data_IF_142938060552
#
_entry.id   IF_142938060552
#
_cell.length_a   1.000
_cell.length_b   1.000
_cell.length_c   1.000
_cell.angle_alpha   90.00
_cell.angle_beta   90.00
_cell.angle_gamma   90.00
#
_symmetry.space_group_name_H-M   'P 1'
#
loop_
_entity.id
_entity.type
_entity.pdbx_description
1 polymer ?
#
# COMPACT_ATOMS: atom_id res chain seq x y z
N UNK A 1 -5.94 -3.38 21.39
CA UNK A 1 -5.47 -1.42 21.50
C UNK A 1 -5.16 -0.92 20.37
N UNK A 2 -5.82 -1.28 19.26
CA UNK A 2 -5.87 -0.32 18.01
C UNK A 2 -6.43 1.08 17.49
N UNK A 3 -7.68 0.48 18.30
CA UNK A 3 -8.68 1.98 17.88
C UNK A 3 -8.46 3.61 18.12
N UNK A 4 -7.41 3.51 19.20
CA UNK A 4 -6.66 4.80 19.14
C UNK A 4 -5.58 5.75 18.28
N UNK A 5 -5.32 4.52 16.95
CA UNK A 5 -4.49 5.13 16.19
C UNK A 5 -5.50 4.81 14.97
N UNK A 6 -6.29 4.43 14.78
CA UNK A 6 -7.17 4.19 13.69
C UNK A 6 -7.94 6.03 13.45
N UNK A 7 -7.80 6.36 12.16
CA UNK A 7 -8.59 7.08 11.28
C UNK A 7 -10.42 7.14 12.23
N UNK A 8 -10.36 7.94 12.94
CA UNK A 8 -12.06 8.13 13.94
C UNK A 8 -12.86 7.42 12.97
N UNK A 9 -12.91 8.38 11.46
CA UNK A 9 -13.76 7.98 10.35
C UNK A 9 -14.10 6.63 9.50
N UNK A 10 -12.94 5.96 9.52
CA UNK A 10 -12.89 4.73 9.22
C UNK A 10 -12.85 3.62 10.02
N UNK A 11 -13.22 3.97 11.27
CA UNK A 11 -13.21 2.97 12.39
C UNK A 11 -14.88 2.24 12.23
N UNK A 12 -15.74 2.58 11.27
CA UNK A 12 -17.15 1.47 11.59
C UNK A 12 -17.08 0.91 10.28
N UNK A 13 -15.64 0.94 9.28
CA UNK A 13 -15.57 -0.09 8.56
C UNK A 13 -14.77 -0.47 8.43
N UNK A 14 -14.04 -1.11 9.65
CA UNK A 14 -13.05 -1.56 9.87
C UNK A 14 -13.16 -3.04 10.75
N UNK A 15 -13.60 -4.15 10.27
CA UNK A 15 -14.26 -4.97 10.45
C UNK A 15 -13.31 -6.55 11.48
N UNK A 16 -11.88 -6.39 10.45
CA UNK A 16 -10.79 -6.83 10.93
C UNK A 16 -9.61 -6.13 11.14
N UNK A 17 -8.87 -6.60 12.45
CA UNK A 17 -7.36 -6.19 12.21
C UNK A 17 -6.19 -7.56 12.16
N UNK A 18 -5.46 -7.84 11.01
CA UNK A 18 -4.60 -8.31 11.26
C UNK A 18 -3.06 -7.56 11.47
N UNK A 19 -2.95 -8.28 12.92
CA UNK A 19 -1.17 -7.97 13.49
C UNK A 19 -0.39 -8.85 13.71
N UNK A 20 0.61 -8.58 12.68
CA UNK A 20 2.20 -9.39 12.48
C UNK A 20 2.79 -9.03 13.86
N UNK A 21 4.14 -9.45 13.90
CA UNK A 21 5.31 -9.71 14.83
C UNK A 21 5.48 -8.34 14.19
N UNK A 22 6.10 -7.50 15.26
CA UNK A 22 6.80 -5.96 15.45
C UNK A 22 7.63 -6.18 15.27
N UNK A 23 8.46 -6.85 14.41
CA UNK A 23 9.82 -7.00 14.32
C UNK A 23 10.93 -6.14 12.73
N UNK A 24 10.27 -5.36 12.65
CA UNK A 24 10.56 -4.68 11.62
C UNK A 24 9.85 -5.37 10.02
N UNK A 25 9.65 -6.57 10.04
CA UNK A 25 8.25 -6.56 8.71
C UNK A 25 7.01 -6.58 8.64
N UNK A 26 6.99 -5.99 9.85
CA UNK A 26 4.75 -5.76 9.77
C UNK A 26 4.69 -5.45 8.56
N UNK A 27 5.02 -4.22 8.00
CA UNK A 27 4.67 -4.16 6.96
C UNK A 27 4.36 -4.98 5.63
N UNK A 28 5.21 -5.58 5.58
CA UNK A 28 5.51 -6.61 4.22
C UNK A 28 5.12 -8.00 4.76
N UNK A 29 4.63 -8.17 5.68
CA UNK A 29 4.03 -8.82 6.82
C UNK A 29 2.23 -8.71 5.95
N UNK A 30 1.72 -7.53 6.09
CA UNK A 30 0.40 -7.00 6.30
C UNK A 30 0.22 -7.16 4.39
N UNK A 31 1.20 -6.96 3.75
CA UNK A 31 1.01 -7.40 2.00
C UNK A 31 1.06 -8.80 1.79
N UNK A 32 1.84 -9.99 2.57
CA UNK A 32 1.83 -11.12 2.15
C UNK A 32 0.45 -11.78 2.54
N UNK A 33 -0.13 -11.27 4.09
CA UNK A 33 -1.42 -11.88 4.31
C UNK A 33 -2.68 -11.38 3.50
N UNK A 34 -2.58 -10.11 3.04
CA UNK A 34 -3.34 -9.72 2.10
C UNK A 34 -3.29 -10.13 0.65
N UNK A 35 -1.99 -10.67 0.38
CA UNK A 35 -1.71 -11.24 -1.14
C UNK A 35 -2.44 -13.05 -1.31
N UNK A 36 -2.93 -13.23 0.58
CA UNK A 36 -3.34 -14.65 0.83
C UNK A 36 -2.10 -15.29 0.89
N UNK A 37 -0.92 -14.98 0.73
CA UNK A 37 0.12 -15.68 1.42
C UNK A 37 0.42 -16.28 2.58
N UNK A 38 0.84 -17.47 3.06
CA UNK A 38 1.28 -17.95 3.93
C UNK A 38 2.58 -16.94 4.89
N UNK A 39 2.23 -16.93 6.24
CA UNK A 39 3.05 -15.70 6.54
C UNK A 39 4.55 -15.73 6.83
N UNK A 40 5.53 -16.39 6.33
CA UNK A 40 6.77 -15.89 5.96
C UNK A 40 7.09 -15.90 4.48
N UNK A 41 6.23 -15.64 3.87
CA UNK A 41 6.51 -15.10 2.47
C UNK A 41 6.88 -13.52 2.55
N UNK A 42 6.41 -12.82 3.56
CA UNK A 42 7.20 -11.11 3.50
C UNK A 42 8.33 -11.34 2.25
N UNK A 43 9.47 -11.78 2.85
CA UNK A 43 10.53 -12.42 1.62
C UNK A 43 10.34 -11.98 0.38
N UNK A 44 9.73 -13.22 -0.48
CA UNK A 44 8.69 -13.11 -1.92
C UNK A 44 7.92 -11.69 -2.08
N UNK A 45 7.45 -10.59 -1.33
CA UNK A 45 6.54 -9.54 -1.26
C UNK A 45 8.17 -8.69 -1.53
N UNK A 46 9.40 -8.47 -0.67
CA UNK A 46 10.32 -7.79 -1.06
C UNK A 46 10.89 -8.01 -2.53
N UNK A 47 11.66 -9.31 -2.73
CA UNK A 47 11.94 -9.67 -3.73
C UNK A 47 10.83 -9.28 -5.06
N UNK A 48 9.73 -9.41 -5.15
CA UNK A 48 8.84 -8.77 -6.38
C UNK A 48 8.77 -7.60 -6.32
N UNK A 49 8.62 -6.68 -5.30
CA UNK A 49 8.70 -5.20 -5.61
C UNK A 49 10.29 -4.77 -6.17
N UNK A 50 11.37 -5.68 -5.69
CA UNK A 50 12.88 -5.05 -6.49
C UNK A 50 12.71 -5.48 -8.06
N UNK A 51 12.16 -6.60 -8.41
CA UNK A 51 11.97 -7.12 -9.59
C UNK A 51 10.95 -6.05 -10.32
N UNK A 52 9.85 -5.64 -10.07
CA UNK A 52 8.81 -4.69 -10.12
C UNK A 52 9.91 -3.36 -10.69
N UNK A 53 11.05 -2.78 -9.64
CA UNK A 53 11.65 -1.95 -9.54
C UNK A 53 12.64 -1.98 -11.04
N UNK A 54 13.20 -2.86 -10.45
CA UNK A 54 14.31 -3.27 -12.06
C UNK A 54 14.02 -3.32 -13.43
N UNK A 55 12.55 -4.12 -13.66
CA UNK A 55 12.10 -4.12 -15.08
C UNK A 55 11.37 -2.79 -15.41
N UNK A 56 11.00 -2.04 -14.68
CA UNK A 56 10.66 -0.56 -15.12
C UNK A 56 11.54 0.41 -14.28
N UNK A 57 12.84 0.39 -14.58
CA UNK A 57 13.71 1.20 -14.14
C UNK A 57 13.46 2.58 -14.47
N UNK A 58 13.34 3.29 -15.54
CA UNK A 58 13.09 4.40 -16.11
C UNK A 58 11.81 5.41 -16.26
N UNK A 59 10.69 3.93 -15.24
CA UNK A 59 9.51 4.91 -14.72
C UNK A 59 9.67 5.35 -12.72
N UNK A 60 10.43 4.62 -12.22
CA UNK A 60 11.14 5.00 -11.42
C UNK A 60 12.07 6.05 -11.11
N UNK A 61 12.55 6.10 -12.11
CA UNK A 61 13.79 7.02 -11.77
C UNK A 61 12.97 8.84 -12.33
N UNK A 62 11.99 8.56 -12.50
CA UNK A 62 11.31 9.77 -12.76
C UNK A 62 10.41 10.00 -11.72
N UNK A 63 9.70 8.76 -11.00
CA UNK A 63 8.99 8.93 -10.38
C UNK A 63 10.00 9.23 -8.49
N UNK A 64 10.82 8.68 -8.16
CA UNK A 64 12.46 8.94 -7.24
C UNK A 64 12.79 9.76 -7.07
N UNK A 65 12.75 10.97 -8.13
CA UNK A 65 13.75 11.74 -8.15
C UNK A 65 15.33 11.05 -8.40
N UNK A 66 15.08 10.04 -9.51
CA UNK A 66 16.65 9.91 -10.07
C UNK A 66 17.59 8.86 -8.73
N UNK A 67 18.99 7.89 -9.54
CA UNK A 67 19.47 6.82 -9.19
C UNK A 67 20.00 6.78 -8.33
N UNK A 68 20.52 7.57 -7.56
CA UNK A 68 20.15 7.72 -6.06
C UNK A 68 19.68 6.73 -5.50
N UNK A 69 18.24 7.76 -5.00
CA UNK A 69 17.17 6.85 -4.66
C UNK A 69 16.48 5.52 -4.65
N UNK A 70 16.63 5.19 -6.41
CA UNK A 70 16.65 4.12 -6.58
C UNK A 70 17.36 2.86 -5.81
N UNK A 71 18.39 2.85 -6.08
CA UNK A 71 19.29 1.91 -5.31
C UNK A 71 19.33 2.16 -3.69
N UNK A 72 19.30 3.07 -3.39
CA UNK A 72 18.78 3.12 -2.00
C UNK A 72 17.33 2.31 -1.59
N UNK A 73 16.56 2.07 -2.03
CA UNK A 73 15.46 1.74 -2.17
C UNK A 73 14.97 0.33 -2.55
N UNK A 74 16.01 0.25 -3.77
CA UNK A 74 16.49 -1.39 -3.73
C UNK A 74 17.09 -1.68 -2.63
N UNK A 75 18.25 -1.48 -2.27
CA UNK A 75 18.94 -1.89 -1.34
C UNK A 75 17.96 -1.98 0.44
N UNK A 76 17.45 -0.73 0.54
CA UNK A 76 16.59 -0.95 1.52
C UNK A 76 15.39 -2.40 1.71
N UNK A 77 15.19 -2.88 0.05
CA UNK A 77 14.15 -3.82 0.17
C UNK A 77 15.05 -5.34 0.46
N UNK A 78 16.63 -5.34 -0.06
CA UNK A 78 16.95 -6.34 0.09
C UNK A 78 16.97 -7.05 1.54
N UNK A 79 16.70 -8.01 1.51
CA UNK A 79 17.08 -8.83 2.61
C UNK A 79 17.40 -10.74 2.48
N UNK A 80 18.49 -11.15 3.00
CA UNK A 80 19.11 -12.38 3.25
C UNK A 80 18.03 -13.38 2.87
N UNK A 81 17.98 -13.11 4.20
CA UNK A 81 16.95 -14.66 3.82
C UNK A 81 15.88 -14.26 5.36
N UNK A 82 14.87 -15.41 5.60
CA UNK A 82 13.59 -14.91 6.38
C UNK A 82 14.16 -15.33 8.03
N UNK A 83 15.15 -14.98 8.35
CA UNK A 83 15.89 -14.84 9.97
C UNK A 83 16.67 -13.40 10.44
N UNK A 84 17.13 -12.99 8.99
CA UNK A 84 17.66 -11.68 9.35
C UNK A 84 17.09 -10.75 10.25
N UNK A 85 17.58 -10.09 11.09
CA UNK A 85 17.65 -8.98 11.40
C UNK A 85 17.30 -7.88 10.43
N UNK A 86 16.08 -6.89 10.64
CA UNK A 86 15.63 -6.02 10.40
C UNK A 86 15.96 -4.61 10.66
N UNK A 87 17.07 -4.07 9.44
CA UNK A 87 17.16 -2.43 10.11
C UNK A 87 16.19 -1.24 9.95
N UNK A 88 15.99 -0.29 10.27
CA UNK A 88 14.81 0.66 10.59
C UNK A 88 14.86 1.34 9.01
N UNK A 89 16.02 1.09 8.06
CA UNK A 89 16.23 1.48 6.68
C UNK A 89 15.11 0.87 6.17
N UNK A 90 14.95 -0.23 6.25
CA UNK A 90 14.78 -1.54 5.65
C UNK A 90 13.47 -2.00 6.01
N UNK A 91 12.46 -0.76 6.60
CA UNK A 91 10.86 -0.81 7.18
C UNK A 91 10.37 -0.59 5.65
N UNK A 92 8.55 -0.87 6.05
CA UNK A 92 7.59 -0.49 4.77
C UNK A 92 7.92 0.90 5.41
N UNK A 93 8.68 1.80 4.05
CA UNK A 93 8.16 2.83 3.73
C UNK A 93 7.10 3.34 2.73
N UNK A 94 6.04 4.17 3.26
CA UNK A 94 4.52 4.08 2.49
C UNK A 94 4.96 5.14 0.69
N UNK A 95 5.66 5.69 0.88
CA UNK A 95 6.43 6.98 0.27
C UNK A 95 6.90 6.11 -1.26
N UNK A 96 8.20 5.77 -0.63
CA UNK A 96 8.81 4.99 -1.52
C UNK A 96 8.64 3.88 -1.82
N UNK A 97 7.84 2.90 -1.28
CA UNK A 97 7.21 2.03 -1.83
C UNK A 97 5.91 1.65 -2.24
N UNK A 98 5.16 2.74 -1.74
CA UNK A 98 3.37 2.97 -2.51
C UNK A 98 3.49 2.54 -3.92
N UNK A 99 4.35 3.24 -4.95
CA UNK A 99 3.88 3.22 -6.19
C UNK A 99 4.34 1.56 -6.51
N UNK A 100 5.48 0.85 -5.61
CA UNK A 100 6.08 -0.40 -6.59
C UNK A 100 4.98 -1.38 -5.89
N UNK A 101 4.51 -1.47 -4.76
CA UNK A 101 3.37 -2.58 -4.30
C UNK A 101 2.19 -2.19 -5.50
N UNK A 102 1.59 -1.22 -5.75
CA UNK A 102 0.45 -0.95 -6.66
C UNK A 102 0.80 -1.55 -7.88
N UNK A 103 1.52 -1.10 -8.77
CA UNK A 103 2.41 -1.60 -9.92
C UNK A 103 2.27 -3.78 -10.12
N UNK A 104 3.12 -3.84 -9.02
CA UNK A 104 3.79 -5.25 -8.78
C UNK A 104 2.07 -6.27 -8.55
N UNK A 105 1.39 -5.59 -7.98
CA UNK A 105 0.18 -6.25 -7.80
C UNK A 105 -1.20 -6.21 -8.35
N UNK A 106 -1.22 -4.91 -8.92
CA UNK A 106 -2.16 -4.83 -9.64
C UNK A 106 -3.29 -4.16 -8.95
N UNK A 107 -2.75 -4.01 -7.90
CA UNK A 107 -3.96 -4.02 -6.30
C UNK A 107 -3.48 -2.60 -6.03
N UNK A 108 -5.10 -1.79 -5.43
CA UNK A 108 -4.86 -0.57 -4.77
C UNK A 108 -4.13 -0.47 -3.50
N UNK A 109 -3.35 0.14 -2.73
CA UNK A 109 -2.95 0.45 -1.31
C UNK A 109 -3.43 1.77 -0.70
N UNK A 110 -4.24 1.48 0.48
CA UNK A 110 -4.34 2.67 1.06
C UNK A 110 -3.57 2.95 2.65
N UNK A 111 -2.75 4.04 2.54
CA UNK A 111 -2.20 3.88 3.53
C UNK A 111 -2.40 5.38 4.72
N UNK A 112 -2.88 4.52 6.10
CA UNK A 112 -3.51 5.26 6.89
C UNK A 112 -3.08 5.65 8.20
N UNK A 113 -1.92 6.39 8.37
CA UNK A 113 -1.77 7.06 9.22
C UNK A 113 -1.97 8.11 9.95
N UNK A 114 -2.11 8.64 10.90
CA UNK A 114 -3.19 9.63 11.51
C UNK A 114 -3.23 10.56 10.92
N UNK A 115 -1.71 11.19 10.27
CA UNK A 115 -2.01 12.51 9.82
C UNK A 115 -2.03 12.52 8.95
N UNK A 116 -1.68 12.05 7.87
CA UNK A 116 -1.93 11.83 6.25
C UNK A 116 -2.27 10.41 5.65
N UNK A 117 -3.36 10.12 5.56
CA UNK A 117 -4.02 9.26 5.01
C UNK A 117 -3.68 9.45 3.17
N UNK A 118 -3.38 8.45 2.62
CA UNK A 118 -3.42 8.44 1.02
C UNK A 118 -3.49 6.92 0.37
N UNK A 119 -3.59 6.51 -1.04
CA UNK A 119 -3.40 5.75 -1.32
C UNK A 119 -2.75 5.89 -2.69
N UNK A 120 -2.30 4.82 -3.49
CA UNK A 120 -1.39 4.75 -4.40
C UNK A 120 -2.14 3.88 -5.81
N UNK A 121 -2.30 3.94 -7.01
CA UNK A 121 -2.71 3.25 -8.35
C UNK A 121 -2.08 2.37 -8.91
N UNK A 122 -2.32 1.24 -9.59
CA UNK A 122 -1.41 1.03 -10.86
C UNK A 122 -1.21 2.07 -11.79
N UNK A 123 -0.40 2.19 -11.88
CA UNK A 123 -0.02 2.88 -13.41
C UNK A 123 -0.33 2.45 -14.42
N UNK A 124 -0.27 1.56 -15.37
CA UNK A 124 -0.57 1.10 -16.41
C UNK A 124 -1.14 0.22 -16.57
N UNK A 125 -2.22 -0.79 -15.16
CA UNK A 125 -2.69 -1.97 -15.18
C UNK A 125 -3.96 -1.51 -14.99
N UNK A 126 -5.26 -2.37 -15.65
CA UNK A 126 -6.26 -2.31 -14.66
C UNK A 126 -6.99 -3.13 -13.83
N UNK A 127 -8.25 -2.82 -13.42
CA UNK A 127 -8.70 -3.52 -12.62
C UNK A 127 -8.79 -5.16 -12.81
N UNK A 128 -9.48 -4.99 -14.21
CA UNK A 128 -9.54 -6.27 -14.75
C UNK A 128 -8.24 -7.29 -15.23
N UNK A 129 -7.21 -6.59 -14.88
CA UNK A 129 -5.86 -7.30 -14.95
C UNK A 129 -5.18 -8.11 -13.50
N UNK A 130 -6.19 -7.78 -12.35
CA UNK A 130 -6.37 -8.31 -11.40
C UNK A 130 -6.91 -9.39 -10.70
N UNK A 131 -6.22 -10.58 -10.02
CA UNK A 131 -7.46 -11.45 -9.59
C UNK A 131 -8.28 -11.32 -8.47
N UNK A 132 -7.46 -9.90 -7.92
CA UNK A 132 -8.57 -9.37 -6.13
C UNK A 132 -7.87 -7.94 -6.71
N UNK A 133 -8.85 -6.75 -6.95
CA UNK A 133 -8.40 -5.69 -7.29
C UNK A 133 -8.84 -4.42 -6.10
N UNK A 134 -9.71 -5.28 -5.02
CA UNK A 134 -10.14 -4.75 -3.57
C UNK A 134 -8.65 -3.78 -2.98
N UNK A 135 -9.04 -2.74 -2.45
CA UNK A 135 -7.72 -2.23 -1.87
C UNK A 135 -7.10 -2.94 -0.72
N UNK A 136 -5.59 -2.55 -0.13
CA UNK A 136 -5.12 -2.85 0.43
C UNK A 136 -5.52 -1.78 1.81
N UNK A 137 -5.34 -1.81 3.18
CA UNK A 137 -5.42 -1.07 3.92
C UNK A 137 -4.07 -1.31 5.03
N UNK A 138 -3.27 -0.53 5.06
CA UNK A 138 -2.47 -0.37 5.98
C UNK A 138 -2.72 0.57 6.67
N UNK A 139 -2.83 0.37 8.08
CA UNK A 139 -2.66 1.08 9.58
C UNK A 139 -1.51 1.66 9.75
N UNK A 140 -1.02 2.74 10.12
CA UNK A 140 0.01 2.97 11.18
C UNK A 140 -0.38 3.51 13.15
N UNK A 141 0.44 2.40 13.63
CA UNK A 141 0.16 2.34 14.68
C UNK A 141 1.33 2.52 15.64
N UNK A 142 1.17 3.62 16.26
CA UNK A 142 1.99 4.20 17.31
C UNK A 142 3.59 4.56 15.79
N UNK A 143 3.51 5.19 15.22
CA UNK A 143 3.93 5.83 14.03
C UNK A 143 5.64 4.86 13.71
N UNK A 144 5.09 3.65 14.21
CA UNK A 144 6.20 2.77 13.60
C UNK A 144 5.89 1.04 13.16
N UNK A 145 4.78 0.91 13.25
CA UNK A 145 4.16 -0.66 13.23
C UNK A 145 2.94 -0.39 12.41
N UNK A 146 3.26 -1.46 11.46
CA UNK A 146 1.97 -1.45 10.60
C UNK A 146 1.09 -2.90 10.89
N UNK A 147 -0.38 -2.65 10.75
CA UNK A 147 -1.21 -3.42 10.89
C UNK A 147 -2.16 -3.59 9.52
N UNK A 148 -3.10 -4.42 9.31
CA UNK A 148 -3.66 -5.05 7.63
C UNK A 148 -4.92 -4.81 8.72
N UNK A 149 -6.16 -3.90 7.72
CA UNK A 149 -7.27 -3.85 8.46
C UNK A 149 -8.14 -4.32 7.19
N UNK A 150 -8.96 -5.06 7.05
CA UNK A 150 -10.42 -5.54 7.09
C UNK A 150 -11.38 -4.52 6.74
N UNK A 151 -11.56 -3.42 5.63
CA UNK A 151 -12.38 -2.32 5.55
C UNK A 151 -13.44 -3.26 4.40
N UNK A 152 -14.70 -3.05 4.96
CA UNK A 152 -16.15 -3.01 4.02
C UNK A 152 -16.33 -1.79 3.48
N UNK A 153 -17.42 -1.88 2.82
CA UNK A 153 -17.90 -1.00 1.96
C UNK A 153 -19.24 -0.44 2.19
N UNK A 154 -19.48 0.72 2.05
CA UNK A 154 -21.31 0.68 1.74
C UNK A 154 -21.41 0.50 0.38
N UNK A 155 -22.65 -0.70 -0.03
CA UNK A 155 -22.69 -1.11 -1.04
C UNK A 155 -22.19 -1.60 -2.04
N UNK A 156 -21.27 -2.04 -1.35
CA UNK A 156 -19.47 -2.48 -2.11
C UNK A 156 -18.71 -1.46 -2.51
N UNK A 157 -18.54 -0.29 -1.58
CA UNK A 157 -18.01 0.83 -2.02
C UNK A 157 -16.91 1.28 -0.95
N UNK A 158 -15.66 0.62 -1.16
CA UNK A 158 -14.96 1.04 0.76
C UNK A 158 -14.34 2.16 0.35
N UNK A 159 -13.86 2.58 1.48
CA UNK A 159 -13.68 4.38 1.46
C UNK A 159 -12.09 4.36 0.85
N UNK A 160 -11.94 5.44 0.48
CA UNK A 160 -10.20 5.06 -0.70
C UNK A 160 -9.89 6.92 0.16
N UNK A 161 -8.38 6.85 0.54
CA UNK A 161 -7.91 7.57 0.74
C UNK A 161 -7.63 8.61 -0.28
N UNK A 162 -6.91 10.09 -0.41
CA UNK A 162 -6.67 10.94 -1.14
C UNK A 162 -5.08 9.75 -2.33
N UNK A 163 -5.46 9.98 -4.06
CA UNK A 163 -4.83 9.23 -4.38
C UNK A 163 -3.11 10.35 -4.40
N UNK A 164 -2.17 9.71 -4.02
CA UNK A 164 -1.18 10.52 -4.13
C UNK A 164 -0.80 10.42 -5.62
N UNK A 165 -0.95 11.90 -6.37
CA UNK A 165 -0.81 11.91 -7.74
C UNK A 165 0.64 11.84 -8.86
N UNK A 166 0.85 10.63 -9.21
CA UNK A 166 1.99 10.41 -9.68
C UNK A 166 1.44 11.24 -11.63
N UNK A 167 2.08 12.49 -11.45
CA UNK A 167 1.61 13.60 -12.30
C UNK A 167 0.44 13.25 -13.57
N UNK A 168 -0.69 13.87 -13.56
CA UNK A 168 -1.47 13.59 -14.62
C UNK A 168 -1.25 13.18 -15.79
N UNK A 169 -0.95 11.37 -15.34
CA UNK A 169 -1.19 10.45 -16.18
C UNK A 169 -2.51 10.28 -17.24
N UNK A 170 -2.90 11.02 -17.65
CA UNK A 170 -3.63 10.82 -18.98
C UNK A 170 -4.51 9.31 -19.87
N UNK A 171 -3.92 8.67 -19.13
CA UNK A 171 -3.77 7.09 -19.75
C UNK A 171 -5.30 6.66 -19.72
N UNK A 172 -5.64 5.66 -20.77
CA UNK A 172 -7.19 5.20 -21.02
C UNK A 172 -7.30 4.41 -19.49
N UNK A 173 -6.22 3.81 -18.98
CA UNK A 173 -6.15 3.13 -17.75
C UNK A 173 -6.67 3.93 -16.59
N UNK A 174 -5.67 5.01 -16.02
CA UNK A 174 -6.38 5.69 -15.29
C UNK A 174 -7.60 5.97 -15.05
N UNK A 175 -8.62 6.41 -16.22
CA UNK A 175 -9.78 7.00 -16.10
C UNK A 175 -10.62 5.61 -15.82
N UNK A 176 -9.93 4.09 -15.85
CA UNK A 176 -10.95 3.18 -15.54
C UNK A 176 -10.73 2.81 -13.57
N UNK A 177 -9.51 3.23 -13.30
CA UNK A 177 -9.24 3.15 -11.41
C UNK A 177 -10.24 4.70 -11.00
N UNK A 178 -10.66 5.79 -12.06
CA UNK A 178 -11.17 6.75 -11.80
C UNK A 178 -12.35 7.07 -11.14
N UNK A 179 -13.27 5.75 -11.91
CA UNK A 179 -14.49 6.03 -11.09
C UNK A 179 -14.50 4.60 -9.81
N UNK A 180 -13.77 4.17 -9.77
CA UNK A 180 -13.75 3.44 -8.56
C UNK A 180 -13.10 4.61 -7.67
N UNK A 181 -12.36 5.06 -7.48
CA UNK A 181 -11.94 5.90 -6.88
C UNK A 181 -12.48 7.26 -6.03
N UNK A 182 -13.03 7.82 -7.35
CA UNK A 182 -14.19 8.95 -6.91
C UNK A 182 -15.25 8.60 -6.26
N UNK A 183 -15.86 7.17 -6.34
CA UNK A 183 -16.69 7.19 -5.25
C UNK A 183 -16.25 6.86 -3.38
N UNK A 184 -15.21 5.82 -3.81
CA UNK A 184 -14.65 5.71 -2.66
C UNK A 184 -13.80 7.00 -1.74
N UNK A 185 -13.86 7.84 -2.61
CA UNK A 185 -13.37 8.87 -2.15
C UNK A 185 -13.97 9.90 -2.22
N UNK A 186 -15.79 9.60 -2.48
CA UNK A 186 -17.02 10.29 -2.09
C UNK A 186 -16.66 9.82 -0.58
N UNK A 187 -17.24 8.59 -0.09
CA UNK A 187 -17.11 7.84 1.19
C UNK A 187 -16.57 8.04 2.11
N UNK A 188 -14.84 7.89 1.76
CA UNK A 188 -14.15 8.83 2.35
C UNK A 188 -14.40 10.02 2.82
N UNK A 189 -14.89 11.39 2.10
CA UNK A 189 -15.17 12.89 2.65
C UNK A 189 -16.14 13.00 3.46
N UNK A 190 -17.42 11.96 3.21
CA UNK A 190 -18.57 11.77 3.90
C UNK A 190 -18.14 11.22 5.27
N UNK A 191 -17.49 10.72 5.32
CA UNK A 191 -17.30 9.50 6.71
C UNK A 191 -16.37 11.26 7.70
N UNK A 192 -15.09 11.48 7.03
CA UNK A 192 -14.79 12.33 7.49
C UNK A 192 -15.59 13.71 7.93
N UNK A 193 -16.97 14.11 7.46
CA UNK A 193 -17.34 15.32 7.65
C UNK A 193 -18.35 14.83 8.83
N UNK A 194 -18.33 13.69 9.50
CA UNK A 194 -18.83 13.12 10.29
C UNK A 194 -18.36 13.25 11.76
#
# INVERSE_FOLDING_TARGET
MWFVFMPQHLKPYITKIFDPLANGNCGFRCLAQALGYDDNRWLRVRNKLITEINDHRATYLKLQGGKESINKMINNLKVENIKATIDRSQWLNKLAHGQAIVNAYVRQVVFLPLEANHSYLPLQSTPKDSQDPSPIYLVLVNGNHWVLATVEGEDGVQPIAPVIAAGRSSTKNAKIWATRVMKGLALYNKALAL
#
